data_IF_497262174669
#
_entry.id   IF_497262174669
#
_cell.length_a   1.000
_cell.length_b   1.000
_cell.length_c   1.000
_cell.angle_alpha   90.00
_cell.angle_beta   90.00
_cell.angle_gamma   90.00
#
_symmetry.space_group_name_H-M   'P 1'
#
loop_
_entity.id
_entity.type
_entity.pdbx_description
1 polymer ?
#
# COMPACT_ATOMS: atom_id res chain seq x y z
N UNK A 1 -3.13 6.00 -1.70
CA UNK A 1 -2.45 4.52 -1.19
C UNK A 1 -2.67 4.64 0.35
N UNK A 2 -3.57 3.50 0.94
CA UNK A 2 -2.88 3.24 2.38
C UNK A 2 -2.09 2.56 2.91
N UNK A 3 -1.25 2.99 3.59
CA UNK A 3 -0.09 1.91 4.34
C UNK A 3 0.03 2.10 5.67
N UNK A 4 -0.11 1.08 6.22
CA UNK A 4 -0.51 0.63 7.50
C UNK A 4 0.84 0.85 8.42
N UNK A 5 1.07 1.23 9.61
CA UNK A 5 2.42 1.10 10.53
C UNK A 5 3.02 -0.41 10.53
N UNK A 6 4.06 -0.97 11.12
CA UNK A 6 5.16 -1.69 11.03
C UNK A 6 4.36 -2.99 11.47
N UNK A 7 3.68 -2.72 12.59
CA UNK A 7 2.54 -3.76 12.89
C UNK A 7 1.36 -4.26 12.06
N UNK A 8 1.39 -3.46 10.89
CA UNK A 8 0.29 -3.89 9.96
C UNK A 8 -0.41 -3.21 10.27
N UNK A 9 -2.15 -3.18 9.34
CA UNK A 9 -3.43 -3.29 9.67
C UNK A 9 -3.51 -4.73 10.33
N UNK A 10 -5.05 -4.05 11.83
CA UNK A 10 -5.83 -5.06 12.18
C UNK A 10 -7.12 -5.61 10.90
N UNK A 11 -7.88 -6.62 11.52
CA UNK A 11 -9.27 -7.00 10.59
C UNK A 11 -9.75 -6.16 10.19
N UNK A 12 -10.46 -5.21 11.54
CA UNK A 12 -11.54 -4.54 11.38
C UNK A 12 -10.49 -3.49 10.60
N UNK A 13 -9.82 -3.00 10.22
CA UNK A 13 -9.13 -1.73 9.71
C UNK A 13 -9.13 -2.17 8.03
N UNK A 14 -8.74 -3.62 7.66
CA UNK A 14 -8.28 -3.60 6.71
C UNK A 14 -9.91 -4.58 6.35
N UNK A 15 -11.41 -4.40 6.70
CA UNK A 15 -12.56 -4.76 6.53
C UNK A 15 -12.96 -3.35 6.01
N UNK A 16 -13.00 -2.16 6.70
CA UNK A 16 -12.99 -0.69 6.65
C UNK A 16 -12.77 -0.29 5.50
N UNK A 17 -11.31 -0.30 5.05
CA UNK A 17 -10.37 -0.09 3.99
C UNK A 17 -11.24 -0.64 2.58
N UNK A 18 -11.43 -1.73 2.69
CA UNK A 18 -12.64 -2.74 1.31
C UNK A 18 -13.72 -2.17 1.46
N UNK A 19 -14.45 -1.87 2.31
CA UNK A 19 -15.50 -1.20 2.13
C UNK A 19 -15.80 0.01 1.58
N UNK A 20 -14.73 1.32 2.06
CA UNK A 20 -14.34 2.29 1.45
C UNK A 20 -13.79 2.14 0.24
N UNK A 21 -13.77 1.09 -0.26
CA UNK A 21 -13.33 1.17 -2.13
C UNK A 21 -12.02 0.69 -2.02
N UNK A 22 -11.36 0.81 -1.45
CA UNK A 22 -9.45 0.14 -1.38
C UNK A 22 -9.28 -1.16 -1.81
N UNK A 23 -8.85 -1.39 -2.54
CA UNK A 23 -8.01 -2.46 -3.40
C UNK A 23 -7.06 -3.00 -2.77
N UNK A 24 -6.67 -4.28 -2.22
CA UNK A 24 -5.57 -4.75 -1.48
C UNK A 24 -4.46 -5.00 -2.40
N UNK A 25 -3.30 -4.72 -2.78
CA UNK A 25 -2.06 -4.97 -3.39
C UNK A 25 -0.71 -5.50 -3.20
N UNK A 26 0.05 -5.68 -4.03
CA UNK A 26 1.67 -6.50 -3.28
C UNK A 26 2.37 -5.90 -4.11
N UNK A 27 3.40 -5.23 -3.58
CA UNK A 27 4.93 -4.90 -4.04
C UNK A 27 5.92 -6.07 -4.77
N UNK A 28 5.37 -6.91 -5.11
CA UNK A 28 6.45 -7.77 -5.31
C UNK A 28 7.07 -9.04 -3.76
N UNK A 29 7.91 -9.59 -3.62
CA UNK A 29 7.23 -10.42 -2.83
C UNK A 29 7.75 -10.33 -1.39
N UNK A 30 8.74 -9.63 -1.09
CA UNK A 30 9.30 -8.99 0.66
C UNK A 30 8.19 -7.89 0.68
N UNK A 31 8.30 -8.10 2.19
CA UNK A 31 7.55 -7.03 2.97
C UNK A 31 8.41 -5.65 2.99
N UNK A 32 7.86 -4.56 3.22
CA UNK A 32 8.77 -3.46 2.94
C UNK A 32 8.28 -2.79 3.90
N UNK A 33 9.43 -2.09 5.07
CA UNK A 33 9.01 -1.56 5.77
C UNK A 33 8.44 -0.14 5.38
N UNK A 34 7.75 0.48 7.02
CA UNK A 34 7.00 0.94 6.81
C UNK A 34 6.83 2.61 5.80
N UNK A 35 8.30 3.12 6.51
CA UNK A 35 8.95 4.31 5.61
C UNK A 35 9.45 4.15 3.66
N UNK A 36 9.37 2.50 3.38
CA UNK A 36 9.81 2.30 2.01
C UNK A 36 8.12 2.05 1.50
N UNK A 37 7.17 1.30 1.83
CA UNK A 37 6.27 1.16 1.17
C UNK A 37 5.62 2.29 0.61
N UNK A 38 5.23 3.43 0.99
CA UNK A 38 5.04 4.63 0.31
C UNK A 38 5.98 5.31 -0.81
N UNK A 39 6.93 4.96 -0.48
CA UNK A 39 7.94 5.77 -1.68
C UNK A 39 7.84 5.03 -2.82
N UNK A 40 7.70 3.17 -2.46
CA UNK A 40 7.70 1.97 -3.89
C UNK A 40 6.36 2.14 -4.62
N UNK A 41 5.35 2.77 -3.58
CA UNK A 41 3.96 2.55 -4.18
C UNK A 41 3.85 4.14 -5.23
N UNK A 42 4.53 5.01 -4.67
CA UNK A 42 4.43 6.21 -5.46
C UNK A 42 5.14 5.97 -6.65
N UNK A 43 6.60 5.53 -6.52
CA UNK A 43 7.10 5.48 -7.54
C UNK A 43 6.73 4.28 -8.70
N UNK A 44 5.64 3.19 -8.20
CA UNK A 44 5.54 2.36 -9.35
C UNK A 44 4.29 3.48 -9.84
N UNK A 45 3.33 3.95 -9.11
CA UNK A 45 2.04 4.73 -9.38
C UNK A 45 2.78 5.42 -10.66
N UNK A 46 4.02 6.38 -10.71
CA UNK A 46 4.38 7.20 -11.60
C UNK A 46 4.77 6.89 -12.72
N UNK A 47 5.43 5.84 -12.81
CA UNK A 47 5.91 4.82 -14.10
C UNK A 47 4.74 3.96 -14.43
N UNK A 48 3.53 3.99 -13.95
CA UNK A 48 2.55 3.04 -14.75
C UNK A 48 1.41 4.57 -15.30
N UNK A 49 1.53 5.49 -14.73
CA UNK A 49 0.08 6.48 -14.98
C UNK A 49 0.61 7.91 -14.91
N UNK A 50 2.19 8.58 -14.33
CA UNK A 50 2.17 9.46 -13.93
C UNK A 50 3.93 9.62 -15.43
N UNK A 51 4.26 10.89 -15.17
CA UNK A 51 5.07 11.48 -15.69
C UNK A 51 6.80 10.92 -15.40
N UNK A 52 7.15 9.80 -15.15
CA UNK A 52 7.73 8.92 -14.70
C UNK A 52 8.71 8.43 -16.21
#
# INVERSE_FOLDING_TARGET
FLIGPEGGLNDAEIDQAQAAGFHAARLGPRVLRTETAPVVALSVAQQLWGDF
#
